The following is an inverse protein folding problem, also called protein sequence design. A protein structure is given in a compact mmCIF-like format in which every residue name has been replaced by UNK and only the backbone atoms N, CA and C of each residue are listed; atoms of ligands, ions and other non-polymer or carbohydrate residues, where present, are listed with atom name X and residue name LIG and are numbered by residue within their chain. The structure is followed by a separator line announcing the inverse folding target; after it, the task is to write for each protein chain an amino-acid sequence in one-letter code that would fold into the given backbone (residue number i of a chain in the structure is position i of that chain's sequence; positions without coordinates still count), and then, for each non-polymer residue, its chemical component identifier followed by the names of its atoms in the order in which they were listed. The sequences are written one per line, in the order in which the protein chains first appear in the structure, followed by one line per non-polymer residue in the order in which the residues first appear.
data_IF_516245017371
#
_entry.id   IF_516245017371
#
_cell.length_a   1.000
_cell.length_b   1.000
_cell.length_c   1.000
_cell.angle_alpha   90.00
_cell.angle_beta   90.00
_cell.angle_gamma   90.00
#
_symmetry.space_group_name_H-M   'P 1'
#
loop_
_entity.id
_entity.type
_entity.pdbx_description
1 polymer ?
#
# COMPACT_ATOMS: atom_id res chain seq x y z
N UNK A 1 26.20 24.26 5.29
CA UNK A 1 26.56 22.90 5.83
C UNK A 1 24.99 22.15 5.31
N UNK A 2 24.98 21.29 4.58
CA UNK A 2 23.80 20.48 4.71
C UNK A 2 23.50 19.98 6.20
N UNK A 3 22.26 20.59 6.42
CA UNK A 3 21.44 19.32 7.56
C UNK A 3 21.63 18.24 7.62
N UNK A 4 22.07 17.32 7.97
CA UNK A 4 21.88 15.82 8.03
C UNK A 4 20.50 15.65 8.99
N UNK A 5 19.79 14.88 8.74
CA UNK A 5 18.69 13.99 9.24
C UNK A 5 18.86 13.29 9.84
N UNK A 6 18.39 13.10 11.44
CA UNK A 6 18.84 11.89 12.21
C UNK A 6 17.54 11.24 11.57
N UNK A 7 16.16 11.10 11.16
CA UNK A 7 15.38 10.16 10.86
C UNK A 7 14.53 10.93 9.22
N UNK A 8 13.99 10.10 8.83
CA UNK A 8 12.97 10.10 8.10
C UNK A 8 11.93 9.04 7.97
N UNK A 9 10.63 9.85 7.98
CA UNK A 9 9.55 9.32 8.16
C UNK A 9 8.82 8.69 6.72
N UNK A 10 8.88 7.96 6.05
CA UNK A 10 8.27 7.02 5.00
C UNK A 10 6.72 7.01 5.32
N UNK A 11 5.88 7.75 4.49
CA UNK A 11 4.03 7.37 4.54
C UNK A 11 3.93 6.99 3.05
N UNK A 12 3.29 5.88 3.11
CA UNK A 12 2.60 4.86 2.20
C UNK A 12 1.28 4.64 2.30
N UNK A 13 0.19 4.86 1.19
CA UNK A 13 -1.18 4.58 1.74
C UNK A 13 -1.00 3.34 2.08
N UNK A 14 0.04 2.43 1.22
CA UNK A 14 -0.13 1.08 2.02
C UNK A 14 -1.19 -0.36 0.44
N UNK A 15 -1.14 -1.38 0.78
CA UNK A 15 -1.75 -2.01 0.15
C UNK A 15 -1.79 -3.59 0.61
N UNK A 16 -2.96 -4.48 -0.24
CA UNK A 16 -3.27 -6.22 0.50
C UNK A 16 -0.90 -6.33 -0.20
N UNK A 17 -0.58 -7.57 0.79
CA UNK A 17 0.42 -8.34 0.31
C UNK A 17 0.34 -9.27 -0.22
N UNK A 18 -0.92 -10.01 -0.25
CA UNK A 18 -0.85 -11.30 0.09
C UNK A 18 -2.74 -11.66 -0.24
N UNK A 19 -3.60 -12.40 -1.85
CA UNK A 19 -4.55 -12.29 -1.85
C UNK A 19 -5.42 -12.28 -0.71
N UNK A 20 -5.61 -12.97 0.26
CA UNK A 20 -5.95 -12.93 1.53
C UNK A 20 -6.42 -11.82 2.49
N UNK A 21 -5.62 -10.90 1.91
CA UNK A 21 -5.64 -9.37 2.60
C UNK A 21 -6.45 -8.34 1.58
N UNK A 22 -7.00 -8.52 0.46
CA UNK A 22 -7.47 -8.00 -0.13
C UNK A 22 -8.60 -7.31 0.13
N UNK A 23 -9.66 -8.25 0.87
CA UNK A 23 -11.17 -8.10 1.21
C UNK A 23 -10.71 -7.13 2.34
N UNK A 24 -9.88 -7.87 3.34
CA UNK A 24 -9.80 -6.85 4.40
C UNK A 24 -9.85 -6.00 4.53
N UNK A 25 -8.69 -5.68 3.46
CA UNK A 25 -8.29 -3.82 2.78
C UNK A 25 -9.50 -2.66 2.27
N UNK A 26 -10.21 -4.07 1.34
CA UNK A 26 -10.98 -2.64 1.11
C UNK A 26 -11.90 -2.55 1.97
N UNK A 27 -12.70 -3.70 2.99
CA UNK A 27 -13.15 -3.05 3.28
C UNK A 27 -13.53 -2.10 4.27
N UNK A 28 -11.40 -2.01 4.95
CA UNK A 28 -11.10 -0.82 5.64
C UNK A 28 -11.71 0.26 4.63
N UNK A 29 -10.94 0.18 3.61
CA UNK A 29 -10.61 1.64 2.60
C UNK A 29 -12.17 2.41 2.98
N UNK A 30 -13.03 1.25 2.52
CA UNK A 30 -14.70 1.56 2.46
C UNK A 30 -15.32 2.24 3.38
N UNK A 31 -14.76 1.91 4.84
CA UNK A 31 -15.23 2.23 6.09
C UNK A 31 -15.77 3.96 5.65
N UNK A 32 -17.39 3.38 6.09
CA UNK A 32 -17.77 4.90 6.55
C UNK A 32 -18.09 5.75 5.31
N UNK A 33 -17.97 4.51 3.95
CA UNK A 33 -18.58 5.83 2.45
C UNK A 33 -19.77 4.65 2.21
N UNK A 34 -20.45 4.85 1.22
CA UNK A 34 -21.68 4.07 0.54
C UNK A 34 -21.50 3.46 -0.93
N UNK A 35 -19.65 2.59 -0.29
CA UNK A 35 -19.80 1.80 -1.49
C UNK A 35 -20.48 0.57 -1.87
N UNK A 36 -20.81 0.56 -3.45
CA UNK A 36 -21.38 -1.16 -3.33
C UNK A 36 -20.86 -1.64 -3.03
N UNK A 37 -21.24 -3.30 -2.97
CA UNK A 37 -20.45 -4.25 -2.53
C UNK A 37 -19.70 -4.67 -3.92
N UNK A 38 -20.68 -4.52 -5.11
CA UNK A 38 -20.09 -4.80 -6.72
C UNK A 38 -18.67 -4.05 -6.79
N UNK A 39 -18.93 -2.51 -6.20
CA UNK A 39 -17.42 -1.94 -6.99
C UNK A 39 -16.26 -2.44 -6.05
N UNK A 40 -16.63 -3.19 -4.31
CA UNK A 40 -15.27 -3.91 -3.83
C UNK A 40 -14.86 -5.24 -4.61
N UNK A 41 -15.77 -5.70 -5.32
CA UNK A 41 -15.51 -6.82 -6.01
C UNK A 41 -15.04 -6.71 -7.38
N UNK A 42 -14.58 -5.79 -8.35
CA UNK A 42 -14.52 -5.36 -9.17
C UNK A 42 -12.95 -4.93 -9.14
N UNK A 43 -12.98 -3.97 -7.85
CA UNK A 43 -11.68 -3.56 -7.39
C UNK A 43 -10.27 -4.51 -6.59
N UNK A 44 -11.46 -5.81 -6.21
CA UNK A 44 -10.82 -6.98 -5.40
C UNK A 44 -10.34 -8.09 -7.05
N UNK A 45 -11.04 -7.79 -7.79
CA UNK A 45 -10.85 -8.34 -9.63
C UNK A 45 -9.32 -8.29 -9.86
N UNK A 46 -9.08 -6.62 -9.86
CA UNK A 46 -7.66 -5.96 -10.20
C UNK A 46 -6.43 -6.46 -9.65
N UNK A 47 -6.57 -6.49 -8.52
CA UNK A 47 -5.81 -7.23 -7.70
C UNK A 47 -5.35 -9.02 -7.77
N UNK A 48 -6.37 -9.66 -8.44
CA UNK A 48 -6.44 -11.07 -8.62
C UNK A 48 -5.65 -11.08 -10.07
N UNK A 49 -5.67 -9.69 -11.11
CA UNK A 49 -4.99 -10.22 -11.88
C UNK A 49 -3.71 -9.59 -12.58
N UNK A 50 -2.93 -8.74 -11.15
CA UNK A 50 -1.52 -8.83 -10.88
C UNK A 50 -1.47 -9.30 -10.35
N UNK A 51 -1.63 -10.87 -9.61
CA UNK A 51 -0.68 -11.95 -8.58
C UNK A 51 -1.50 -11.76 -7.34
N UNK A 52 -2.75 -11.16 -6.56
CA UNK A 52 -2.93 -11.25 -5.79
C UNK A 52 -2.62 -10.16 -4.93
N UNK A 53 -1.83 -9.07 -5.04
CA UNK A 53 -0.79 -8.07 -4.31
C UNK A 53 -0.51 -6.99 -4.55
N UNK A 54 -0.50 -5.73 -3.85
CA UNK A 54 0.03 -4.32 -4.37
C UNK A 54 1.43 -4.33 -3.94
N UNK A 55 1.99 -3.95 -5.34
CA UNK A 55 3.62 -3.87 -5.33
C UNK A 55 3.91 -2.35 -4.48
N UNK A 56 3.24 -1.31 -3.78
CA UNK A 56 3.05 -0.51 -3.55
C UNK A 56 3.88 -0.60 -2.16
N UNK A 57 4.11 -1.16 -1.46
CA UNK A 57 4.53 -1.67 0.25
C UNK A 57 5.90 -2.09 -0.15
N UNK A 58 5.97 -2.89 -1.34
CA UNK A 58 7.56 -3.37 -1.48
C UNK A 58 8.69 -2.35 -2.32
N UNK A 59 7.70 -1.26 -3.31
CA UNK A 59 8.06 -0.12 -3.32
C UNK A 59 8.61 1.07 -2.40
N UNK A 60 7.63 0.99 -1.31
CA UNK A 60 7.86 2.22 -0.24
C UNK A 60 9.36 1.85 0.53
N UNK A 61 9.17 0.18 0.67
CA UNK A 61 10.58 -0.24 1.51
C UNK A 61 11.70 -0.25 0.62
N UNK A 62 11.51 -0.36 -0.60
CA UNK A 62 12.69 -0.01 -1.12
C UNK A 62 13.02 1.70 -1.67
N UNK A 63 12.40 2.73 -1.30
CA UNK A 63 12.47 3.69 -1.76
C UNK A 63 13.11 4.52 -0.19
N UNK A 64 12.47 3.53 1.01
CA UNK A 64 13.33 3.70 2.43
C UNK A 64 14.16 3.36 2.54
N UNK A 65 14.96 2.48 1.81
CA UNK A 65 16.43 1.38 2.01
C UNK A 65 17.62 2.33 1.38
N UNK A 66 16.72 2.35 0.07
CA UNK A 66 17.63 3.47 -0.95
C UNK A 66 17.93 5.14 -0.08
N UNK A 67 16.92 5.96 0.45
CA UNK A 67 17.14 7.02 1.46
C UNK A 67 17.93 6.86 2.68
N UNK A 68 18.08 5.57 3.43
CA UNK A 68 18.66 5.39 4.33
C UNK A 68 19.87 5.31 4.25
N UNK A 69 20.76 4.96 3.07
CA UNK A 69 22.25 5.11 2.13
C UNK A 69 22.39 6.52 2.32
N UNK A 70 21.59 7.50 1.73
CA UNK A 70 21.67 8.56 1.54
C UNK A 70 21.95 9.48 3.22
N UNK A 71 21.38 9.45 4.01
CA UNK A 71 21.81 9.56 5.87
C UNK A 71 22.87 9.69 6.01
#
# INVERSE_FOLDING_TARGET
MSKKFDAVLLIGYGGPEKPEDIRPFLELVAKGRPIPKERLDEVAHHYELIGGRSPINEYTFRQAKVLKGDL
#
